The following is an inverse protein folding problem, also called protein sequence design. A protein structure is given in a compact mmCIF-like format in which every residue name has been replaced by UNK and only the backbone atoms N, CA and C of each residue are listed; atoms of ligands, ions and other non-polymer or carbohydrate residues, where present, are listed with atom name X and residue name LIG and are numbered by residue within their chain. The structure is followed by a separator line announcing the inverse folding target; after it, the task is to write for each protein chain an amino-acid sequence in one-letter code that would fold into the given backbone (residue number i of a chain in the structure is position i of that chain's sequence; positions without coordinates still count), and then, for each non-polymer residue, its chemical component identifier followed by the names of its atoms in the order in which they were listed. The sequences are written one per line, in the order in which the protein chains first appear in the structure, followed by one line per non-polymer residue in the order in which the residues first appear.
data_IF_825278515848
#
_entry.id   IF_825278515848
#
_cell.length_a   1.000
_cell.length_b   1.000
_cell.length_c   1.000
_cell.angle_alpha   90.00
_cell.angle_beta   90.00
_cell.angle_gamma   90.00
#
_symmetry.space_group_name_H-M   'P 1'
#
loop_
_entity.id
_entity.type
_entity.pdbx_description
1 polymer ?
#
# COMPACT_ATOMS: atom_id res chain seq x y z
N UNK A 1 -23.76 -5.03 4.95
CA UNK A 1 -22.45 -5.14 4.48
C UNK A 1 -22.09 -3.91 4.09
N UNK A 2 -21.33 -3.06 4.37
CA UNK A 2 -20.93 -1.88 4.14
C UNK A 2 -19.88 -1.99 3.16
N UNK A 3 -20.07 -1.40 2.42
CA UNK A 3 -18.89 -1.82 0.75
C UNK A 3 -17.41 -0.56 1.54
N UNK A 4 -16.70 -0.73 1.40
CA UNK A 4 -15.38 -0.42 2.06
C UNK A 4 -14.84 0.56 1.06
N UNK A 5 -15.21 1.71 0.40
CA UNK A 5 -14.58 2.83 -0.48
C UNK A 5 -13.38 2.48 -0.71
N UNK A 6 -12.42 2.49 -1.90
CA UNK A 6 -11.02 2.50 -2.34
C UNK A 6 -10.33 3.27 -1.66
N UNK A 7 -10.91 4.96 -1.02
CA UNK A 7 -10.28 5.21 -0.09
C UNK A 7 -10.34 4.60 1.10
N UNK A 8 -11.36 4.36 2.04
CA UNK A 8 -10.75 4.18 2.80
C UNK A 8 -10.13 2.65 3.12
N UNK A 9 -9.88 1.81 1.86
CA UNK A 9 -8.93 0.61 2.02
C UNK A 9 -7.91 1.21 2.07
N UNK A 10 -7.29 2.47 1.31
CA UNK A 10 -6.32 2.83 1.13
C UNK A 10 -5.76 3.41 2.46
N UNK A 11 -6.64 4.20 3.02
CA UNK A 11 -6.19 5.06 4.46
C UNK A 11 -5.66 3.11 5.80
N UNK A 12 -6.29 2.68 5.59
CA UNK A 12 -6.21 1.22 6.35
C UNK A 12 -5.19 0.87 5.81
N UNK A 13 -4.54 0.70 5.08
CA UNK A 13 -3.40 -0.22 4.20
C UNK A 13 -2.36 0.76 4.55
N UNK A 14 -1.80 2.37 4.85
CA UNK A 14 -1.45 3.15 4.85
C UNK A 14 -1.01 2.53 6.48
N UNK A 15 -2.25 2.49 7.22
CA UNK A 15 -1.72 2.31 8.71
C UNK A 15 -1.14 0.81 9.03
N UNK A 16 -1.79 0.14 8.21
CA UNK A 16 -1.14 -1.22 8.41
C UNK A 16 0.11 -1.45 8.10
N UNK A 17 1.03 -0.72 6.70
CA UNK A 17 1.86 -0.60 6.60
C UNK A 17 2.73 0.49 7.92
N UNK A 18 2.68 1.04 7.93
CA UNK A 18 3.48 1.78 9.20
C UNK A 18 3.17 1.22 10.72
N UNK A 19 2.54 0.79 11.27
CA UNK A 19 2.73 0.23 12.45
C UNK A 19 2.56 -1.58 12.18
N UNK A 20 3.72 -1.93 11.17
CA UNK A 20 4.08 -3.59 10.72
C UNK A 20 4.72 -3.53 11.89
N UNK A 21 5.33 -5.23 12.35
CA UNK A 21 6.08 -5.31 13.22
C UNK A 21 7.47 -5.53 12.48
N UNK A 22 6.99 -5.73 10.95
CA UNK A 22 8.40 -6.10 9.98
C UNK A 22 7.70 -6.30 8.38
N UNK A 23 9.16 -5.16 8.29
CA UNK A 23 8.99 -5.38 6.43
C UNK A 23 8.66 -6.82 5.55
N UNK A 24 8.54 -7.84 6.23
CA UNK A 24 8.06 -8.93 5.28
C UNK A 24 6.67 -8.55 5.70
N UNK A 25 5.56 -8.43 6.68
CA UNK A 25 4.18 -8.18 6.49
C UNK A 25 3.94 -7.42 6.17
N UNK A 26 4.95 -6.06 5.99
CA UNK A 26 4.32 -4.71 4.86
C UNK A 26 4.21 -5.31 3.49
N UNK A 27 5.41 -5.93 2.72
CA UNK A 27 5.18 -6.96 2.07
C UNK A 27 3.79 -7.75 1.35
N UNK A 28 3.26 -8.42 2.40
CA UNK A 28 2.41 -9.16 2.53
C UNK A 28 1.28 -8.21 2.97
N UNK A 29 0.54 -7.33 3.30
CA UNK A 29 -0.28 -6.46 3.07
C UNK A 29 -0.84 -5.53 1.96
N UNK A 30 0.53 -5.41 1.06
CA UNK A 30 0.34 -5.19 0.06
C UNK A 30 0.68 -5.55 -1.52
N UNK A 31 0.53 -6.79 -1.18
CA UNK A 31 0.45 -8.16 -2.01
C UNK A 31 -0.80 -8.71 -1.53
N UNK A 32 -1.62 -8.57 -0.51
CA UNK A 32 -3.14 -8.83 -0.28
C UNK A 32 -4.09 -7.89 -0.56
N UNK A 33 -3.33 -6.66 -0.97
CA UNK A 33 -4.29 -5.29 -1.37
C UNK A 33 -4.86 -5.94 -2.84
N UNK A 34 -3.44 -5.87 -3.56
CA UNK A 34 -3.47 -5.99 -4.67
C UNK A 34 -4.06 -7.76 -5.21
N UNK A 35 -4.22 -8.38 -4.64
CA UNK A 35 -4.96 -9.36 -4.67
C UNK A 35 -6.10 -9.66 -4.46
N UNK A 36 -7.19 -8.37 -3.25
CA UNK A 36 -7.65 -7.80 -3.32
C UNK A 36 -8.47 -7.26 -4.26
N UNK A 37 -7.88 -6.28 -4.89
CA UNK A 37 -8.65 -5.34 -6.38
C UNK A 37 -8.56 -6.78 -7.04
N UNK A 38 -7.85 -7.12 -7.68
CA UNK A 38 -7.88 -8.45 -8.43
C UNK A 38 -8.73 -8.88 -8.49
N UNK A 39 -9.03 -9.84 -7.06
CA UNK A 39 -10.64 -10.73 -6.87
C UNK A 39 -11.88 -9.99 -7.17
N UNK A 40 -11.85 -8.25 -6.38
CA UNK A 40 -13.11 -7.73 -6.97
C UNK A 40 -13.35 -7.30 -7.80
N UNK A 41 -12.29 -7.65 -9.30
CA UNK A 41 -12.24 -7.23 -10.32
C UNK A 41 -12.05 -5.77 -10.80
N UNK A 42 -11.47 -5.05 -9.98
CA UNK A 42 -10.98 -3.91 -10.03
C UNK A 42 -10.21 -3.40 -11.64
N UNK A 43 -10.66 -2.59 -12.20
CA UNK A 43 -10.37 -2.36 -13.33
C UNK A 43 -8.49 -1.80 -13.23
N UNK A 44 -7.44 -2.43 -14.36
CA UNK A 44 -6.00 -2.20 -14.18
C UNK A 44 -5.18 -1.04 -14.06
N UNK A 45 -6.40 -0.20 -14.55
CA UNK A 45 -6.13 1.52 -14.31
C UNK A 45 -6.51 2.11 -13.02
N UNK A 46 -7.96 1.42 -12.38
CA UNK A 46 -8.05 1.98 -10.93
C UNK A 46 -7.34 1.24 -10.30
N UNK A 47 -6.82 -0.20 -10.51
CA UNK A 47 -5.60 -0.62 -9.46
C UNK A 47 -4.22 0.20 -9.56
N UNK A 48 -3.57 0.82 -10.62
CA UNK A 48 -2.54 1.23 -11.02
C UNK A 48 -2.99 2.48 -10.20
N UNK A 49 -3.97 3.62 -10.35
CA UNK A 49 -3.84 4.65 -9.65
C UNK A 49 -4.20 4.29 -8.22
N UNK A 50 -4.76 3.64 -7.40
CA UNK A 50 -4.81 3.22 -6.19
C UNK A 50 -3.17 2.94 -5.65
N UNK A 51 -1.86 1.79 -6.21
CA UNK A 51 -1.46 2.34 -5.96
C UNK A 51 -0.13 3.11 -6.19
N UNK A 52 -0.62 4.12 -6.80
CA UNK A 52 0.20 5.08 -7.03
C UNK A 52 -0.28 6.24 -5.71
N UNK A 53 -1.36 6.17 -5.26
CA UNK A 53 -1.83 7.03 -4.42
C UNK A 53 -1.04 7.18 -2.98
N UNK A 54 -0.94 5.09 -2.26
CA UNK A 54 -0.37 4.84 -1.89
C UNK A 54 1.22 4.97 -1.62
N UNK A 55 1.53 4.89 -2.93
CA UNK A 55 2.91 5.33 -2.91
C UNK A 55 3.35 7.14 -2.64
N UNK A 56 2.35 7.55 -2.81
CA UNK A 56 2.80 9.59 -2.68
C UNK A 56 2.13 9.78 -0.99
N UNK A 57 1.36 8.80 -0.49
CA UNK A 57 0.85 9.09 1.12
C UNK A 57 2.36 8.54 1.13
N UNK A 58 2.67 7.26 1.26
CA UNK A 58 3.77 6.70 2.08
C UNK A 58 4.67 7.45 1.71
N UNK A 59 5.30 8.27 0.90
CA UNK A 59 6.54 9.29 0.09
C UNK A 59 6.09 10.77 1.55
N UNK A 60 4.69 11.10 1.88
CA UNK A 60 4.21 12.17 2.94
C UNK A 60 4.18 11.37 3.87
N UNK A 61 4.14 10.46 4.51
CA UNK A 61 3.88 9.91 5.94
C UNK A 61 4.88 10.32 6.70
N UNK A 62 4.39 10.78 7.77
CA UNK A 62 5.41 11.72 8.78
C UNK A 62 4.94 10.48 9.85
N UNK A 63 6.15 9.38 10.59
CA UNK A 63 5.92 8.38 11.40
C UNK A 63 5.77 9.75 12.79
N UNK A 64 4.51 8.38 13.98
CA UNK A 64 4.54 9.58 15.30
C UNK A 64 6.14 9.51 15.59
N UNK A 65 6.02 10.80 16.73
CA UNK A 65 7.41 10.47 17.22
C UNK A 65 8.83 10.08 16.47
N UNK A 66 8.81 9.96 15.53
CA UNK A 66 9.72 9.99 14.97
C UNK A 66 10.29 8.21 15.26
N UNK A 67 8.98 7.16 15.39
CA UNK A 67 9.32 5.95 15.43
C UNK A 67 10.34 5.32 14.19
N UNK A 68 11.61 5.24 14.93
CA UNK A 68 12.01 4.26 13.68
C UNK A 68 11.47 3.28 12.88
N UNK A 69 10.95 2.25 13.13
CA UNK A 69 10.42 1.26 12.97
C UNK A 69 9.29 1.60 11.31
N UNK A 70 8.29 2.73 11.77
CA UNK A 70 7.31 3.36 11.08
C UNK A 70 8.18 4.13 9.95
N UNK A 71 9.37 4.54 10.07
CA UNK A 71 10.28 4.64 9.42
C UNK A 71 10.43 3.75 8.37
N UNK A 72 11.30 3.02 8.72
CA UNK A 72 11.56 1.49 7.84
C UNK A 72 10.57 0.89 6.97
N UNK A 73 9.31 0.47 7.55
CA UNK A 73 8.11 -0.06 7.19
C UNK A 73 7.86 0.86 6.14
N UNK A 74 7.37 2.52 6.40
CA UNK A 74 6.80 2.95 5.01
C UNK A 74 8.15 3.42 4.11
N UNK A 75 9.46 3.22 4.19
CA UNK A 75 10.34 3.36 3.00
C UNK A 75 10.28 2.01 2.26
N UNK A 76 10.22 0.95 3.16
CA UNK A 76 10.22 -0.57 2.54
C UNK A 76 8.28 -0.61 1.60
N UNK A 77 7.24 -0.09 2.53
CA UNK A 77 6.27 0.05 1.70
C UNK A 77 6.37 1.04 0.33
N UNK A 78 7.08 2.00 0.42
CA UNK A 78 7.12 2.96 -0.98
C UNK A 78 8.03 1.94 -1.62
N UNK A 79 9.29 1.06 -1.41
CA UNK A 79 9.95 0.10 -2.64
C UNK A 79 9.38 -0.36 -3.01
N UNK A 80 8.51 -1.35 -2.58
CA UNK A 80 7.15 -2.42 -2.71
C UNK A 80 6.49 -2.14 -4.01
N UNK A 81 5.76 -0.75 -3.41
CA UNK A 81 4.55 -0.11 -4.13
C UNK A 81 4.98 0.61 -5.51
N UNK A 82 6.68 1.19 -5.61
CA UNK A 82 7.37 0.93 -6.89
C UNK A 82 7.21 -0.02 -7.42
N UNK A 83 8.11 -1.58 -7.28
CA UNK A 83 8.52 -2.19 -7.68
C UNK A 83 6.96 -2.97 -8.82
N UNK A 84 5.98 -3.06 -7.67
CA UNK A 84 4.67 -3.31 -7.95
C UNK A 84 4.50 -2.62 -9.12
N UNK A 85 4.14 -1.26 -9.57
CA UNK A 85 3.67 -0.41 -10.49
C UNK A 85 4.83 -1.16 -11.51
N UNK A 86 6.11 -1.09 -11.54
CA UNK A 86 6.70 -1.47 -12.74
C UNK A 86 6.59 -3.15 -13.07
N UNK A 87 5.83 -4.02 -12.57
CA UNK A 87 5.33 -5.06 -12.97
C UNK A 87 4.16 -4.86 -13.51
N UNK A 88 3.14 -4.16 -13.22
CA UNK A 88 1.72 -3.98 -13.49
C UNK A 88 1.97 -3.10 -15.23
N UNK A 89 3.23 -2.51 -15.47
CA UNK A 89 3.15 -1.21 -16.52
C UNK A 89 3.60 -2.12 -17.56
N UNK A 90 4.40 -3.26 -17.66
CA UNK A 90 4.85 -4.63 -18.39
C UNK A 90 4.17 -5.39 -18.90
N UNK A 91 2.92 -5.50 -18.00
CA UNK A 91 1.48 -6.55 -18.37
C UNK A 91 0.59 -5.85 -19.25
#
# INVERSE_FOLDING_TARGET
MSSICLEDYRCKLISKIAYSDTQQQVKRYLDAALKGLQTHRVNGHITLRFLHRVEQELQRYQPDDGDPLQWENVQAGQRYCTALLLQLQKS
#
